data_IF_141673702309
#
_entry.id   IF_141673702309
#
_cell.length_a   1.000
_cell.length_b   1.000
_cell.length_c   1.000
_cell.angle_alpha   90.00
_cell.angle_beta   90.00
_cell.angle_gamma   90.00
#
_symmetry.space_group_name_H-M   'P 1'
#
loop_
_entity.id
_entity.type
_entity.pdbx_description
1 polymer ?
#
# COMPACT_ATOMS: atom_id res chain seq x y z
N UNK A 1 1.48 -1.94 -20.84
CA UNK A 1 2.15 -1.58 -19.35
C UNK A 1 0.72 -2.37 -18.12
N UNK A 2 0.92 -3.33 -17.05
CA UNK A 2 -0.04 -3.85 -16.32
C UNK A 2 -0.69 -3.40 -15.62
N UNK A 3 -0.07 -2.32 -14.83
CA UNK A 3 -0.98 -1.08 -14.21
C UNK A 3 -1.62 -0.09 -15.22
N UNK A 4 -1.54 0.12 -16.30
CA UNK A 4 -2.29 1.18 -17.07
C UNK A 4 -3.87 1.41 -17.03
N UNK A 5 -4.60 1.91 -16.57
CA UNK A 5 -6.20 2.20 -16.68
C UNK A 5 -6.74 2.27 -15.48
N UNK A 6 -8.33 3.17 -15.71
CA UNK A 6 -8.53 3.36 -14.27
C UNK A 6 -8.84 1.85 -13.48
N UNK A 7 -8.71 2.12 -12.02
CA UNK A 7 -9.04 0.80 -10.89
C UNK A 7 -10.22 1.58 -10.29
N UNK A 8 -11.00 0.96 -9.43
CA UNK A 8 -12.23 1.00 -8.86
C UNK A 8 -11.89 0.15 -7.33
N UNK A 9 -11.55 0.74 -6.28
CA UNK A 9 -11.86 -0.13 -5.10
C UNK A 9 -13.00 -0.97 -4.94
N UNK A 10 -12.90 -2.42 -4.93
CA UNK A 10 -13.57 -3.70 -5.08
C UNK A 10 -13.92 -4.13 -3.17
N UNK A 11 -12.63 -4.56 -2.93
CA UNK A 11 -12.61 -4.61 -1.39
C UNK A 11 -11.07 -4.05 -0.68
N UNK A 12 -11.38 -3.99 0.60
CA UNK A 12 -9.99 -3.22 1.50
C UNK A 12 -10.33 -4.05 2.83
N UNK A 13 -9.21 -4.77 3.01
CA UNK A 13 -8.88 -5.28 4.74
C UNK A 13 -8.57 -4.33 5.64
N UNK A 14 -8.78 -4.13 7.40
CA UNK A 14 -7.93 -3.69 8.11
C UNK A 14 -7.67 -2.23 8.31
N UNK A 15 -8.92 -1.46 7.45
CA UNK A 15 -8.82 0.03 7.11
C UNK A 15 -8.58 0.85 8.20
N UNK A 16 -9.33 0.63 9.21
CA UNK A 16 -9.88 1.55 10.72
C UNK A 16 -8.81 1.37 11.32
N UNK A 17 -7.83 -0.23 11.22
CA UNK A 17 -6.76 -0.36 12.12
C UNK A 17 -5.46 0.24 11.76
N UNK A 18 -5.56 0.60 9.94
CA UNK A 18 -4.59 1.31 9.64
C UNK A 18 -4.74 2.76 9.36
N UNK A 19 -5.92 3.28 9.45
CA UNK A 19 -6.23 4.18 9.37
C UNK A 19 -5.71 5.24 11.12
N UNK A 20 -6.44 4.39 12.19
CA UNK A 20 -5.83 4.68 13.64
C UNK A 20 -4.37 5.11 13.41
N UNK A 21 -4.18 3.57 12.77
CA UNK A 21 -2.05 3.49 13.13
C UNK A 21 -1.46 4.72 12.63
N UNK A 22 -2.01 4.75 11.19
CA UNK A 22 -1.56 5.64 10.60
C UNK A 22 -1.87 7.40 11.14
N UNK A 23 -2.56 7.48 11.36
CA UNK A 23 -3.07 8.55 12.31
C UNK A 23 -2.15 8.96 13.53
N UNK A 24 -1.74 8.23 14.58
CA UNK A 24 -0.94 8.28 15.38
C UNK A 24 0.41 8.47 14.73
N UNK A 25 1.01 7.64 13.88
CA UNK A 25 2.22 7.70 13.77
C UNK A 25 2.21 9.05 12.97
N UNK A 26 1.72 9.66 11.95
CA UNK A 26 1.48 10.67 11.42
C UNK A 26 0.88 11.69 12.10
N UNK A 27 0.62 11.83 13.23
CA UNK A 27 -0.09 13.06 13.65
C UNK A 27 0.54 14.73 13.47
N UNK A 28 2.11 14.40 13.96
CA UNK A 28 2.47 15.59 14.41
C UNK A 28 3.67 15.96 12.75
N UNK A 29 4.12 15.19 11.90
CA UNK A 29 5.16 15.92 11.14
C UNK A 29 4.68 15.98 9.53
N UNK A 30 5.76 16.75 8.79
CA UNK A 30 5.53 16.93 7.43
C UNK A 30 6.77 15.47 7.51
N UNK A 31 6.28 14.24 6.76
CA UNK A 31 7.30 13.27 6.40
C UNK A 31 7.82 13.40 5.08
N UNK A 32 9.20 13.89 4.68
CA UNK A 32 9.66 13.59 3.42
C UNK A 32 10.12 12.34 3.33
N UNK A 33 9.43 11.57 2.75
CA UNK A 33 10.26 9.60 2.06
C UNK A 33 10.22 9.71 1.32
N UNK A 34 11.33 9.59 1.01
CA UNK A 34 12.52 8.66 0.06
C UNK A 34 12.63 7.88 -0.25
N UNK A 35 11.94 6.97 -1.04
CA UNK A 35 11.80 5.51 -1.11
C UNK A 35 12.13 5.44 -2.53
N UNK A 36 12.72 3.93 -2.64
CA UNK A 36 13.28 3.28 -3.84
C UNK A 36 11.76 1.96 -4.03
N UNK A 37 11.59 2.49 -5.44
CA UNK A 37 10.60 1.65 -6.12
C UNK A 37 11.32 1.01 -6.82
N UNK A 38 10.97 -0.60 -6.93
CA UNK A 38 11.22 -1.47 -7.35
C UNK A 38 10.36 -2.55 -8.06
N UNK A 39 10.49 -2.75 -9.53
CA UNK A 39 9.52 -3.31 -10.08
C UNK A 39 10.21 -4.68 -10.86
N UNK A 40 9.83 -6.07 -9.94
CA UNK A 40 10.16 -7.67 -10.03
C UNK A 40 9.02 -8.39 -10.85
N UNK A 41 9.20 -8.94 -11.50
CA UNK A 41 8.25 -9.81 -12.24
C UNK A 41 6.79 -9.04 -12.06
N UNK A 42 6.45 -8.04 -12.36
CA UNK A 42 5.09 -7.90 -12.53
C UNK A 42 4.58 -6.83 -11.18
N UNK A 43 5.78 -7.14 -9.97
CA UNK A 43 4.98 -6.85 -8.56
C UNK A 43 6.32 -5.47 -8.60
N UNK A 44 5.04 -4.69 -7.96
CA UNK A 44 5.99 -3.06 -7.19
C UNK A 44 6.24 -2.81 -5.86
N UNK A 45 6.76 -2.70 -5.62
CA UNK A 45 7.26 -2.36 -4.17
C UNK A 45 8.48 -1.30 -4.33
N UNK A 46 7.13 -0.83 -3.21
CA UNK A 46 8.37 0.47 -2.36
C UNK A 46 8.36 0.31 -0.95
N UNK A 47 9.96 0.70 -0.72
CA UNK A 47 10.75 0.10 0.33
C UNK A 47 10.58 1.74 1.18
N UNK A 48 10.23 1.60 1.84
CA UNK A 48 10.46 2.92 3.27
C UNK A 48 11.62 2.74 4.24
N UNK A 49 12.35 3.55 4.71
CA UNK A 49 13.09 2.87 6.47
C UNK A 49 11.66 2.58 7.04
N UNK A 50 10.58 2.86 7.40
CA UNK A 50 10.03 2.24 8.30
C UNK A 50 8.41 1.44 7.43
N UNK A 51 8.43 1.57 6.32
CA UNK A 51 6.99 1.53 5.84
C UNK A 51 7.46 0.12 4.34
N UNK A 52 6.77 -0.81 4.07
CA UNK A 52 6.65 -1.50 3.29
C UNK A 52 5.32 -1.09 2.09
N UNK A 53 5.69 -1.08 1.17
CA UNK A 53 4.05 -1.04 0.39
C UNK A 53 4.59 -2.07 -1.04
N UNK A 54 3.46 -2.58 -1.47
CA UNK A 54 3.88 -3.71 -2.52
C UNK A 54 2.25 -3.31 -3.68
N UNK A 55 2.47 -3.71 -4.72
CA UNK A 55 1.72 -4.10 -5.21
C UNK A 55 1.58 -4.46 -6.68
N UNK A 56 0.39 -5.05 -6.92
CA UNK A 56 1.07 -6.30 -7.71
C UNK A 56 -0.71 -6.59 -8.61
N UNK A 57 -0.67 -7.14 -9.89
CA UNK A 57 -1.70 -7.59 -10.61
C UNK A 57 -1.88 -8.94 -10.65
N UNK A 58 -3.21 -9.20 -9.52
CA UNK A 58 -3.38 -10.59 -9.16
C UNK A 58 -4.57 -10.77 -10.00
N UNK A 59 -5.29 -11.77 -10.97
CA UNK A 59 -6.73 -12.06 -11.66
C UNK A 59 -6.68 -11.06 -11.95
N UNK A 60 -6.39 -10.03 -12.66
CA UNK A 60 -7.30 -8.91 -13.52
C UNK A 60 -7.46 -7.72 -12.47
N UNK A 61 -7.07 -7.84 -11.21
CA UNK A 61 -7.09 -7.12 -9.84
C UNK A 61 -5.90 -6.49 -9.69
N UNK A 62 -5.69 -5.21 -9.12
CA UNK A 62 -4.81 -4.67 -8.81
C UNK A 62 -4.57 -4.69 -6.90
N UNK A 63 -3.76 -5.29 -6.92
CA UNK A 63 -3.74 -6.08 -5.26
C UNK A 63 -2.71 -5.52 -4.70
N UNK A 64 -3.14 -4.15 -3.89
CA UNK A 64 -2.20 -3.33 -2.70
C UNK A 64 -2.09 -3.51 -1.79
N UNK A 65 -0.62 -3.91 -0.87
CA UNK A 65 -0.65 -4.04 0.43
C UNK A 65 0.48 -3.05 0.86
N UNK A 66 0.12 -2.32 2.20
CA UNK A 66 0.83 -1.72 2.80
C UNK A 66 0.74 -1.91 4.67
N UNK A 67 1.81 -1.94 4.88
CA UNK A 67 2.10 -2.24 6.19
C UNK A 67 3.03 -0.99 6.80
N UNK A 68 2.19 -0.75 7.83
CA UNK A 68 2.73 0.74 8.95
C UNK A 68 3.65 0.25 9.71
N UNK A 69 4.40 1.53 9.71
CA UNK A 69 6.30 1.20 10.78
C UNK A 69 4.87 1.31 12.17
N UNK A 70 6.18 0.51 13.47
CA UNK A 70 5.41 0.17 14.72
C UNK A 70 5.46 -1.31 15.24
N UNK A 71 5.13 -1.38 16.90
CA UNK A 71 5.54 -2.53 17.46
C UNK A 71 4.39 -3.75 16.81
N UNK A 72 3.14 -2.64 16.84
CA UNK A 72 1.60 -3.35 16.35
C UNK A 72 1.53 -3.67 14.48
N UNK A 73 2.42 -3.48 13.97
CA UNK A 73 2.93 -3.26 12.39
C UNK A 73 1.43 -3.39 11.61
N UNK A 74 0.42 -2.80 11.10
CA UNK A 74 -0.91 -2.97 10.58
C UNK A 74 -0.74 -3.46 9.03
N UNK A 75 -0.92 -4.38 8.29
CA UNK A 75 -1.21 -4.76 7.07
C UNK A 75 -2.61 -4.56 7.26
N UNK A 76 -2.54 -3.24 5.74
CA UNK A 76 -3.72 -3.11 5.15
C UNK A 76 -3.49 -3.73 3.66
N UNK A 77 -4.93 -4.54 3.38
CA UNK A 77 -4.49 -4.55 1.96
C UNK A 77 -5.92 -4.42 1.14
N UNK A 78 -5.56 -3.28 0.12
CA UNK A 78 -7.08 -3.32 -0.85
C UNK A 78 -6.68 -3.95 -2.85
N UNK A 79 -7.47 -4.05 -2.40
CA UNK A 79 -8.11 -4.93 -3.97
C UNK A 79 -8.78 -4.20 -4.80
N UNK A 80 -8.75 -3.50 -5.79
CA UNK A 80 -9.13 -2.95 -7.01
C UNK A 80 -9.63 -3.76 -8.35
N UNK A 81 -10.46 -3.52 -9.27
CA UNK A 81 -11.01 -4.13 -10.33
C UNK A 81 -10.51 -2.75 -11.36
N UNK A 82 -10.11 -3.34 -12.35
CA UNK A 82 -9.75 -2.47 -14.09
C UNK A 82 -11.06 -2.30 -14.44
N UNK A 83 -11.33 -0.47 -14.65
CA UNK A 83 -12.40 -0.07 -15.97
C UNK A 83 -12.29 0.22 -16.73
#
# INVERSE_FOLDING_TARGET
MAFAGKHELETHENHEEFSKETAMIYSNAEFDLQGTAKINDGKLSLQFPESFFTAEIVNDKLEMTCVTPGENGVTYKRVSRRI
#
